data_IF_413749831881
#
_entry.id   IF_413749831881
#
_cell.length_a   1.000
_cell.length_b   1.000
_cell.length_c   1.000
_cell.angle_alpha   90.00
_cell.angle_beta   90.00
_cell.angle_gamma   90.00
#
_symmetry.space_group_name_H-M   'P 1'
#
loop_
_entity.id
_entity.type
_entity.pdbx_description
1 polymer ?
#
# COMPACT_ATOMS: atom_id res chain seq x y z
N UNK A 1 -31.50 -27.29 -27.04
CA UNK A 1 -31.54 -26.04 -25.85
C UNK A 1 -30.14 -26.29 -25.30
N UNK A 2 -29.10 -24.86 -25.67
CA UNK A 2 -28.14 -24.59 -25.38
C UNK A 2 -27.98 -24.10 -24.20
N UNK A 3 -27.24 -24.70 -23.19
CA UNK A 3 -27.36 -24.07 -22.00
C UNK A 3 -25.68 -23.05 -21.70
N UNK A 4 -26.08 -21.89 -21.80
CA UNK A 4 -25.26 -20.97 -21.85
C UNK A 4 -24.64 -20.94 -20.46
N UNK A 5 -23.44 -21.61 -20.19
CA UNK A 5 -23.17 -21.33 -18.49
C UNK A 5 -22.14 -19.97 -18.56
N UNK A 6 -22.99 -19.10 -17.45
CA UNK A 6 -22.44 -18.13 -17.16
C UNK A 6 -21.03 -17.61 -16.96
N UNK A 7 -20.41 -16.54 -17.75
CA UNK A 7 -19.26 -16.37 -17.61
C UNK A 7 -18.59 -16.50 -16.95
N UNK A 8 -17.47 -17.07 -16.31
CA UNK A 8 -16.57 -16.81 -15.26
C UNK A 8 -15.77 -15.26 -15.11
N UNK A 9 -16.76 -14.49 -14.41
CA UNK A 9 -15.84 -13.30 -14.04
C UNK A 9 -14.51 -13.55 -13.63
N UNK A 10 -13.29 -12.76 -14.99
CA UNK A 10 -11.81 -13.04 -14.04
C UNK A 10 -11.53 -12.40 -12.88
N UNK A 11 -12.05 -13.00 -12.12
CA UNK A 11 -11.31 -12.88 -10.40
C UNK A 11 -9.67 -12.88 -10.88
N UNK A 12 -8.82 -12.19 -11.05
CA UNK A 12 -7.68 -11.70 -11.04
C UNK A 12 -7.38 -13.02 -9.67
N UNK A 13 -6.18 -13.41 -10.23
CA UNK A 13 -6.10 -15.17 -9.19
C UNK A 13 -5.07 -14.34 -7.81
N UNK A 14 -5.77 -15.01 -6.75
CA UNK A 14 -5.58 -14.08 -5.53
C UNK A 14 -3.48 -14.00 -5.32
N UNK A 15 -2.84 -12.88 -5.11
CA UNK A 15 -1.74 -13.02 -4.70
C UNK A 15 -1.03 -13.99 -4.36
N UNK A 16 0.07 -14.42 -4.86
CA UNK A 16 0.67 -15.57 -4.28
C UNK A 16 1.37 -15.37 -3.19
N UNK A 17 1.96 -16.06 -2.39
CA UNK A 17 3.18 -15.63 -1.54
C UNK A 17 4.12 -15.48 -2.00
N UNK A 18 4.72 -15.53 -2.84
CA UNK A 18 5.85 -14.87 -3.50
C UNK A 18 5.65 -13.84 -4.70
N UNK A 19 4.28 -13.13 -4.79
CA UNK A 19 4.44 -11.78 -5.14
C UNK A 19 3.97 -10.87 -3.76
N UNK A 20 3.51 -11.20 -2.86
CA UNK A 20 3.27 -10.57 -1.70
C UNK A 20 4.46 -10.65 -0.80
N UNK A 21 5.83 -11.65 -0.70
CA UNK A 21 7.25 -11.26 -0.85
C UNK A 21 7.48 -10.26 -1.04
N UNK A 22 7.59 -9.80 -2.49
CA UNK A 22 8.10 -9.08 -3.65
C UNK A 22 7.71 -8.06 -3.10
N UNK A 23 6.23 -7.31 -2.82
CA UNK A 23 5.59 -6.42 -2.66
C UNK A 23 6.10 -6.01 -1.11
N UNK A 24 6.22 -6.79 -0.34
CA UNK A 24 6.93 -6.26 1.32
C UNK A 24 8.66 -6.02 1.16
N UNK A 25 9.23 -6.60 0.13
CA UNK A 25 10.44 -5.85 0.11
C UNK A 25 10.36 -4.75 -0.65
N UNK A 26 9.43 -4.52 -1.70
CA UNK A 26 9.20 -3.32 -2.68
C UNK A 26 8.76 -2.20 -1.88
N UNK A 27 7.92 -2.53 -0.34
CA UNK A 27 7.05 -1.67 0.62
C UNK A 27 8.11 -1.27 1.19
N UNK A 28 8.87 -1.59 1.86
CA UNK A 28 10.47 -1.62 2.65
C UNK A 28 11.21 -0.05 2.11
N UNK A 29 11.57 -0.75 0.62
CA UNK A 29 12.25 0.39 0.11
C UNK A 29 11.15 1.59 0.19
N UNK A 30 9.80 1.91 -0.05
CA UNK A 30 8.92 2.84 0.29
C UNK A 30 9.02 3.79 0.93
N UNK A 31 9.31 2.94 2.27
CA UNK A 31 9.23 3.09 3.63
C UNK A 31 10.59 4.33 3.77
N UNK A 32 11.84 3.70 3.38
CA UNK A 32 12.84 4.22 3.29
C UNK A 32 12.67 5.67 2.61
N UNK A 33 12.30 5.74 1.44
CA UNK A 33 12.14 7.10 0.40
C UNK A 33 11.09 8.20 0.96
N UNK A 34 10.08 7.53 2.29
CA UNK A 34 9.32 7.97 3.07
C UNK A 34 9.56 8.22 4.17
N UNK A 35 10.82 8.12 4.43
CA UNK A 35 11.29 8.87 5.92
C UNK A 35 10.64 7.85 7.04
N UNK A 36 10.01 6.87 6.98
CA UNK A 36 9.58 6.20 7.98
C UNK A 36 9.97 5.25 8.97
N UNK A 37 9.80 6.02 10.66
CA UNK A 37 9.95 4.90 11.48
C UNK A 37 10.20 3.42 11.66
N UNK A 38 10.74 2.30 12.46
CA UNK A 38 9.95 1.25 12.64
C UNK A 38 8.68 1.08 13.03
N UNK A 39 8.13 2.17 13.89
CA UNK A 39 6.81 1.98 14.48
C UNK A 39 5.65 2.52 13.66
N UNK A 40 6.27 3.16 12.52
CA UNK A 40 5.44 3.89 11.35
C UNK A 40 4.92 2.49 10.40
N UNK A 41 6.16 2.05 9.98
CA UNK A 41 6.88 0.86 9.16
C UNK A 41 5.59 -0.24 9.54
N UNK A 42 5.78 -0.93 11.33
CA UNK A 42 4.92 -2.09 11.64
C UNK A 42 3.70 -1.74 11.54
N UNK A 43 2.86 -0.26 11.75
CA UNK A 43 1.49 0.07 11.75
C UNK A 43 0.75 0.63 10.22
N UNK A 44 1.97 0.19 8.72
CA UNK A 44 1.45 0.54 7.89
C UNK A 44 1.21 -1.44 7.07
N UNK A 45 2.14 -1.62 8.20
CA UNK A 45 2.12 -3.55 8.09
C UNK A 45 1.14 -4.18 8.52
N UNK A 46 0.01 -3.68 8.87
CA UNK A 46 -0.82 -4.21 10.42
C UNK A 46 -0.58 -4.52 11.73
N UNK A 47 0.50 -3.63 11.86
CA UNK A 47 1.15 -4.26 13.17
C UNK A 47 1.38 -5.78 13.83
N UNK A 48 2.82 -6.23 12.95
CA UNK A 48 2.79 -7.57 13.37
C UNK A 48 3.86 -7.28 14.19
N UNK A 49 4.18 -8.92 14.53
CA UNK A 49 5.03 -8.65 16.18
C UNK A 49 6.56 -8.17 15.66
N UNK A 50 6.94 -7.67 17.00
CA UNK A 50 8.80 -7.08 16.58
C UNK A 50 9.31 -8.05 15.72
N UNK A 51 9.59 -9.52 16.55
CA UNK A 51 10.15 -10.38 15.68
C UNK A 51 10.09 -10.98 14.31
N UNK A 52 8.45 -10.73 13.84
CA UNK A 52 7.80 -11.05 12.35
C UNK A 52 8.87 -10.27 12.06
N UNK A 53 8.36 -8.64 12.23
CA UNK A 53 9.13 -7.58 11.52
C UNK A 53 10.49 -7.39 11.42
N UNK A 54 11.00 -7.77 12.31
CA UNK A 54 12.52 -8.00 12.10
C UNK A 54 12.87 -9.10 11.16
N UNK A 55 12.62 -10.79 11.23
CA UNK A 55 12.47 -11.00 10.10
C UNK A 55 12.20 -11.04 9.02
N UNK A 56 11.07 -10.20 8.42
CA UNK A 56 10.60 -9.65 6.91
C UNK A 56 11.61 -8.76 6.75
N UNK A 57 12.38 -8.01 7.52
CA UNK A 57 13.57 -6.80 6.70
C UNK A 57 14.45 -7.74 7.00
N UNK A 58 15.18 -8.84 7.29
CA UNK A 58 16.24 -9.36 7.02
C UNK A 58 15.69 -10.59 5.63
N UNK A 59 14.85 -10.48 5.14
CA UNK A 59 14.34 -11.06 4.22
C UNK A 59 13.96 -12.67 4.23
N UNK A 60 13.83 -13.23 5.62
CA UNK A 60 12.92 -14.52 5.99
C UNK A 60 11.41 -14.09 6.44
N UNK A 61 11.16 -14.84 4.54
CA UNK A 61 9.67 -14.13 4.83
C UNK A 61 9.07 -15.41 4.28
N UNK A 62 8.70 -15.80 5.56
CA UNK A 62 7.58 -17.86 5.55
C UNK A 62 6.39 -17.23 5.02
N UNK A 63 5.90 -16.62 5.60
CA UNK A 63 4.65 -15.86 5.19
C UNK A 63 3.81 -14.87 5.78
N UNK A 64 3.17 -14.47 4.38
CA UNK A 64 1.94 -12.61 5.11
C UNK A 64 0.76 -13.32 5.08
N UNK A 65 0.37 -12.42 5.96
CA UNK A 65 -1.10 -12.40 6.26
C UNK A 65 -2.15 -11.97 5.38
N UNK A 66 -3.09 -12.18 4.88
CA UNK A 66 -4.23 -11.71 3.64
C UNK A 66 -4.20 -10.04 4.30
N UNK A 67 -4.54 -9.59 5.28
CA UNK A 67 -4.60 -8.81 5.54
C UNK A 67 -3.36 -7.65 5.53
N UNK A 68 -2.07 -8.07 5.59
CA UNK A 68 -1.11 -7.54 5.39
C UNK A 68 -1.09 -7.76 3.90
N UNK A 69 -1.00 -8.60 3.05
CA UNK A 69 -1.14 -8.79 2.00
C UNK A 69 -1.98 -7.32 1.32
N UNK A 70 -3.36 -7.30 1.87
CA UNK A 70 -4.53 -6.19 1.12
C UNK A 70 -3.62 -4.85 1.00
N UNK A 71 -3.00 -4.63 2.14
CA UNK A 71 -2.16 -3.29 2.65
C UNK A 71 -1.33 -3.05 1.66
N UNK A 72 -0.28 -4.00 1.28
CA UNK A 72 0.77 -4.13 0.74
C UNK A 72 0.58 -3.59 -0.87
N UNK A 73 -0.74 -4.45 -1.53
CA UNK A 73 -1.74 -3.97 -2.74
C UNK A 73 -1.85 -2.51 -2.51
N UNK A 74 -2.28 -1.71 -1.83
CA UNK A 74 -3.26 -0.56 -1.76
C UNK A 74 -1.41 0.04 -1.78
N UNK A 75 -0.83 -0.29 -0.46
CA UNK A 75 1.19 0.64 -0.72
C UNK A 75 1.70 0.56 -2.19
N UNK A 76 1.05 -0.22 -3.33
CA UNK A 76 1.94 -0.48 -4.66
C UNK A 76 1.33 0.65 -4.99
N UNK A 77 -0.15 0.43 -5.02
CA UNK A 77 -1.12 1.12 -6.02
C UNK A 77 -0.95 2.73 -5.35
N UNK A 78 -0.48 3.27 -4.40
CA UNK A 78 -0.70 4.15 -3.98
C UNK A 78 1.48 4.84 -4.80
N UNK A 79 1.85 3.81 -4.67
CA UNK A 79 3.64 4.16 -5.57
C UNK A 79 3.04 4.75 -7.03
N UNK A 80 2.64 3.86 -7.53
CA UNK A 80 2.34 3.59 -9.12
C UNK A 80 1.67 4.94 -8.84
N UNK A 81 -0.09 5.60 -8.88
CA UNK A 81 -0.36 6.33 -8.45
C UNK A 81 0.44 7.83 -8.02
N UNK A 82 1.30 8.00 -7.35
CA UNK A 82 2.21 9.05 -7.24
C UNK A 82 2.93 8.94 -8.66
N UNK A 83 3.78 8.30 -8.98
CA UNK A 83 4.38 8.10 -9.95
C UNK A 83 4.23 8.34 -11.33
N UNK A 84 2.60 8.36 -11.38
CA UNK A 84 1.94 9.19 -12.36
C UNK A 84 1.64 10.40 -12.39
N UNK A 85 1.41 10.82 -11.01
CA UNK A 85 1.36 12.28 -10.55
C UNK A 85 1.84 13.37 -10.48
N UNK A 86 3.57 12.93 -10.33
CA UNK A 86 4.40 13.82 -10.22
C UNK A 86 5.50 13.33 -11.47
N UNK A 87 6.11 14.18 -12.42
CA UNK A 87 7.12 13.60 -12.72
C UNK A 87 8.29 13.80 -12.47
N UNK A 88 8.80 14.69 -11.10
CA UNK A 88 10.09 14.07 -10.27
C UNK A 88 9.04 12.90 -9.07
N UNK A 89 9.80 12.23 -8.98
CA UNK A 89 9.27 11.21 -8.09
C UNK A 89 9.35 11.70 -6.72
N UNK A 90 10.46 12.66 -6.34
CA UNK A 90 10.95 12.91 -4.85
C UNK A 90 9.46 13.82 -4.62
N UNK A 91 9.31 14.32 -5.07
CA UNK A 91 8.19 15.51 -5.07
C UNK A 91 6.87 14.67 -4.49
N UNK A 92 6.64 13.51 -4.93
CA UNK A 92 5.52 12.26 -4.75
C UNK A 92 5.99 11.78 -3.63
N UNK A 93 6.67 11.76 -3.15
CA UNK A 93 7.47 11.31 -1.80
C UNK A 93 7.38 12.36 -0.52
N UNK A 94 7.53 13.36 -1.09
CA UNK A 94 8.08 14.36 0.12
C UNK A 94 6.21 14.23 0.64
N UNK A 95 5.43 14.93 -1.03
CA UNK A 95 3.92 14.78 -0.60
C UNK A 95 3.11 13.86 -0.09
N UNK A 96 3.46 12.99 0.56
CA UNK A 96 2.89 11.70 1.37
C UNK A 96 2.74 12.22 2.97
N UNK A 97 3.47 13.43 3.23
CA UNK A 97 4.20 13.87 4.54
C UNK A 97 3.48 14.93 4.77
N UNK A 98 3.05 15.56 3.73
CA UNK A 98 3.32 17.46 3.43
C UNK A 98 1.43 17.68 3.53
N UNK A 99 1.40 18.47 5.25
CA UNK A 99 -0.02 18.56 5.29
C UNK A 99 -0.60 19.16 3.52
N UNK A 100 -2.17 18.15 3.87
CA UNK A 100 -3.31 19.15 2.45
C UNK A 100 -4.15 19.28 3.47
N UNK A 101 -5.34 20.60 2.53
CA UNK A 101 -6.24 20.81 3.01
C UNK A 101 -7.55 19.84 2.53
N UNK A 102 -7.49 19.02 1.32
CA UNK A 102 -8.11 17.47 1.14
C UNK A 102 -8.05 16.57 2.40
N UNK A 103 -6.96 16.56 3.26
CA UNK A 103 -7.19 15.87 4.34
C UNK A 103 -7.39 16.60 5.92
N UNK A 104 -8.23 18.09 5.81
CA UNK A 104 -8.10 18.48 6.83
C UNK A 104 -7.25 19.19 7.45
N UNK A 105 -6.10 19.34 6.80
CA UNK A 105 -4.65 20.08 7.38
C UNK A 105 -3.73 18.67 7.89
N UNK A 106 -3.86 17.62 7.62
CA UNK A 106 -3.28 16.82 8.14
C UNK A 106 -2.74 16.25 6.59
N UNK A 107 -1.58 15.37 7.01
CA UNK A 107 -1.20 14.98 5.68
C UNK A 107 -1.22 13.19 5.17
N UNK A 108 -1.61 12.62 4.11
CA UNK A 108 -1.61 11.51 3.71
C UNK A 108 -0.92 10.70 4.89
N UNK A 109 0.09 10.12 5.13
CA UNK A 109 0.61 9.73 6.18
C UNK A 109 0.48 9.80 7.50
N UNK A 110 -0.38 10.95 7.95
CA UNK A 110 -1.19 10.77 9.17
C UNK A 110 -2.48 10.13 9.31
N UNK A 111 -2.87 9.68 7.85
CA UNK A 111 -4.32 9.30 7.86
C UNK A 111 -3.91 7.40 7.87
N UNK A 112 -2.91 6.90 6.99
CA UNK A 112 -2.56 5.87 7.14
C UNK A 112 -2.12 5.29 8.49
N UNK A 113 -1.59 6.38 9.39
CA UNK A 113 -0.91 5.70 10.68
C UNK A 113 -1.80 5.76 11.51
N UNK A 114 -3.27 6.13 11.25
CA UNK A 114 -4.66 5.34 11.93
C UNK A 114 -4.80 4.04 11.96
N UNK A 115 -4.14 3.54 11.48
CA UNK A 115 -3.84 2.05 11.74
C UNK A 115 -5.15 0.90 10.45
N UNK A 116 -5.56 1.37 10.96
CA UNK A 116 -7.07 0.61 9.63
C UNK A 116 -6.69 0.00 8.43
N UNK A 117 -7.03 -0.80 7.97
CA UNK A 117 -6.99 -1.19 6.26
C UNK A 117 -7.21 0.06 5.61
N UNK A 118 -8.70 -0.15 6.29
CA UNK A 118 -9.37 1.38 5.15
C UNK A 118 -8.46 2.66 4.95
N UNK A 119 -8.32 3.03 5.60
CA UNK A 119 -6.72 4.25 5.89
C UNK A 119 -6.20 4.58 4.88
N UNK A 120 -5.04 3.12 4.66
CA UNK A 120 -4.64 2.98 3.21
C UNK A 120 -5.44 3.12 1.69
N UNK A 121 -6.14 2.42 1.96
CA UNK A 121 -7.19 2.20 1.16
C UNK A 121 -8.05 3.67 0.64
N UNK A 122 -7.89 4.87 1.48
CA UNK A 122 -8.62 5.85 1.07
C UNK A 122 -7.91 6.85 0.44
N UNK A 123 -6.49 6.33 0.68
CA UNK A 123 -5.30 7.72 -0.03
C UNK A 123 -4.70 6.84 -1.61
N UNK A 124 -5.12 5.56 -1.39
CA UNK A 124 -4.66 5.11 -2.76
C UNK A 124 -6.11 5.38 -3.56
N UNK A 125 -7.34 5.22 -2.54
CA UNK A 125 -8.94 5.70 -3.70
C UNK A 125 -9.01 7.31 -4.18
N UNK A 126 -8.61 7.98 -3.07
CA UNK A 126 -8.04 9.35 -3.91
C UNK A 126 -6.65 9.38 -4.46
N UNK A 127 -6.13 9.11 -4.63
CA UNK A 127 -4.85 9.37 -5.74
C UNK A 127 -5.47 9.16 -7.15
N UNK A 128 -6.55 7.69 -6.86
CA UNK A 128 -7.16 7.10 -8.29
C UNK A 128 -8.13 7.91 -8.83
N UNK A 129 -8.74 8.46 -7.97
CA UNK A 129 -9.97 9.70 -8.65
C UNK A 129 -9.13 10.93 -8.93
N UNK A 130 -7.67 11.65 -8.61
CA UNK A 130 -7.13 12.51 -8.94
C UNK A 130 -6.68 12.03 -10.29
N UNK A 131 -6.61 10.83 -10.29
CA UNK A 131 -5.55 10.85 -12.03
C UNK A 131 -6.86 10.43 -12.83
N UNK A 132 -7.65 10.06 -12.76
CA UNK A 132 -8.87 9.28 -13.60
C UNK A 132 -9.50 10.62 -14.48
N UNK A 133 -9.05 12.13 -13.47
CA UNK A 133 -10.21 13.10 -14.08
C UNK A 133 -11.35 13.15 -13.91
N UNK A 134 -11.98 13.98 -13.38
CA UNK A 134 -13.46 14.23 -12.89
C UNK A 134 -13.90 14.12 -14.18
#
# INVERSE_FOLDING_TARGET
>A
MGSTAPGSAHYADPVSQEEAAAMLRASFNLFTRWQLDAQQSRRLLGSPSERTFQRWKAGDIASIPHDTVCRLGDLMGIHKALRYLFTDPQRGYDWIRKPSPAFGGRSALDRMLQGAPTDVAAIRGYLDAERAGW
#
